data_IF_006224038646
#
_entry.id   IF_006224038646
#
_cell.length_a   1.000
_cell.length_b   1.000
_cell.length_c   1.000
_cell.angle_alpha   90.00
_cell.angle_beta   90.00
_cell.angle_gamma   90.00
#
_symmetry.space_group_name_H-M   'P 1'
#
loop_
_entity.id
_entity.type
_entity.pdbx_description
1 polymer ?
#
# COMPACT_ATOMS: atom_id res chain seq x y z
N UNK A 1 -35.35 15.04 -7.46
CA UNK A 1 -33.73 14.09 -8.05
C UNK A 1 -32.76 14.91 -7.77
N UNK A 2 -32.47 14.71 -7.32
CA UNK A 2 -31.03 15.85 -7.08
C UNK A 2 -30.10 14.80 -6.73
N UNK A 3 -29.05 14.39 -8.02
CA UNK A 3 -27.98 14.14 -8.29
C UNK A 3 -26.72 15.04 -7.45
N UNK A 4 -26.31 14.63 -6.12
CA UNK A 4 -25.51 15.42 -5.84
C UNK A 4 -24.11 14.40 -6.08
N UNK A 5 -22.91 15.22 -6.33
CA UNK A 5 -21.86 14.19 -7.10
C UNK A 5 -20.88 13.69 -5.87
N UNK A 6 -20.26 12.54 -5.70
CA UNK A 6 -19.67 11.06 -5.49
C UNK A 6 -18.18 11.81 -4.83
N UNK A 7 -18.49 12.50 -3.50
CA UNK A 7 -17.18 12.88 -3.08
C UNK A 7 -17.30 11.84 -1.45
N UNK A 8 -16.88 10.87 -1.70
CA UNK A 8 -16.93 9.62 -0.74
C UNK A 8 -16.39 10.54 0.46
N UNK A 9 -17.57 10.47 1.76
CA UNK A 9 -17.01 10.46 2.95
C UNK A 9 -16.12 9.69 3.71
N UNK A 10 -14.96 9.00 3.18
CA UNK A 10 -13.95 8.12 3.30
C UNK A 10 -13.56 8.27 4.85
N UNK A 11 -13.73 7.43 5.89
CA UNK A 11 -13.36 7.52 6.88
C UNK A 11 -12.34 7.56 6.55
N UNK A 12 -10.94 8.31 7.48
CA UNK A 12 -9.49 8.20 7.90
C UNK A 12 -9.18 6.35 8.20
N UNK A 13 -9.87 5.86 9.49
CA UNK A 13 -9.99 4.69 9.68
C UNK A 13 -9.92 3.51 8.73
N UNK A 14 -10.83 3.45 7.24
CA UNK A 14 -10.66 2.95 6.37
C UNK A 14 -10.11 2.86 5.33
N UNK A 15 -9.16 4.06 5.39
CA UNK A 15 -8.11 4.46 4.75
C UNK A 15 -6.96 3.79 5.02
N UNK A 16 -6.68 4.15 6.12
CA UNK A 16 -5.38 3.20 6.97
C UNK A 16 -5.58 1.65 6.98
N UNK A 17 -6.90 1.05 7.21
CA UNK A 17 -6.77 -0.03 6.95
C UNK A 17 -6.59 -1.09 5.63
N UNK A 18 -7.21 0.44 4.78
CA UNK A 18 -6.97 -0.21 3.39
C UNK A 18 -5.56 0.14 2.66
N UNK A 19 -4.59 1.22 3.38
CA UNK A 19 -3.36 1.14 3.07
C UNK A 19 -2.54 0.62 3.79
N UNK A 20 -2.56 -0.23 4.91
CA UNK A 20 -2.21 -1.00 5.70
C UNK A 20 -2.45 -2.70 4.95
N UNK A 21 -3.06 -2.99 3.88
CA UNK A 21 -3.43 -3.96 3.74
C UNK A 21 -3.08 -3.65 1.69
N UNK A 22 -1.98 -3.35 1.55
CA UNK A 22 -1.95 -2.99 0.06
C UNK A 22 -1.88 -4.44 -0.58
N UNK A 23 -2.27 -3.80 -2.36
CA UNK A 23 -2.12 -5.37 -3.29
C UNK A 23 -1.16 -4.68 -4.42
N UNK A 24 -0.25 -5.85 -4.75
CA UNK A 24 0.53 -5.31 -6.28
C UNK A 24 -0.66 -6.07 -7.56
N UNK A 25 -0.57 -4.98 -8.42
CA UNK A 25 -1.24 -5.04 -9.48
C UNK A 25 -0.06 -5.70 -10.74
N UNK A 26 -0.17 -7.28 -11.00
CA UNK A 26 0.08 -8.08 -11.85
C UNK A 26 -0.08 -9.28 -11.91
N UNK A 27 -0.03 -10.32 -13.05
CA UNK A 27 -0.14 -11.21 -13.31
C UNK A 27 0.22 -12.68 -12.19
N UNK A 28 1.38 -12.15 -12.07
CA UNK A 28 2.26 -13.27 -10.75
C UNK A 28 2.60 -13.37 -9.70
N UNK A 29 2.87 -11.83 -8.57
CA UNK A 29 2.53 -11.57 -7.78
C UNK A 29 1.66 -10.75 -6.98
N UNK A 30 0.84 -11.08 -6.31
CA UNK A 30 -0.14 -9.72 -5.58
C UNK A 30 -0.05 -9.85 -4.62
N UNK A 31 1.21 -10.40 -3.78
CA UNK A 31 1.45 -9.75 -2.35
C UNK A 31 2.22 -8.82 -2.30
N UNK A 32 2.49 -7.70 -1.43
CA UNK A 32 3.31 -6.41 -1.27
C UNK A 32 5.09 -7.59 -0.61
N UNK A 33 5.99 -6.89 -0.90
CA UNK A 33 6.93 -7.19 0.04
C UNK A 33 6.71 -6.89 1.49
N UNK A 34 7.12 -7.87 2.04
CA UNK A 34 6.65 -8.78 3.35
C UNK A 34 7.93 -7.97 4.36
N UNK A 35 7.89 -7.60 5.64
CA UNK A 35 9.32 -7.36 6.85
C UNK A 35 8.75 -8.22 7.99
N UNK A 36 9.32 -9.62 8.13
CA UNK A 36 9.83 -10.32 9.31
C UNK A 36 10.51 -9.79 10.61
N UNK A 37 9.93 -9.36 11.79
CA UNK A 37 10.36 -9.00 12.71
C UNK A 37 9.81 -9.46 14.48
N UNK A 38 10.83 -9.73 15.29
CA UNK A 38 9.77 -10.78 16.57
C UNK A 38 9.07 -11.69 16.30
N UNK A 39 8.98 -12.70 15.19
CA UNK A 39 7.80 -13.57 14.99
C UNK A 39 6.54 -13.15 14.71
N UNK A 40 6.61 -11.68 14.05
CA UNK A 40 5.23 -11.17 12.93
C UNK A 40 5.83 -11.18 11.87
N UNK A 41 5.30 -11.12 10.68
CA UNK A 41 4.92 -11.04 9.51
C UNK A 41 4.40 -9.78 9.37
N UNK A 42 4.54 -8.69 8.70
CA UNK A 42 3.82 -7.51 8.08
C UNK A 42 4.38 -6.67 6.54
N UNK A 43 3.19 -6.33 5.73
CA UNK A 43 3.75 -5.32 4.89
C UNK A 43 4.82 -4.15 5.08
N UNK A 44 5.89 -4.28 4.36
CA UNK A 44 6.91 -3.49 4.07
C UNK A 44 6.44 -2.06 4.22
N UNK A 45 6.14 -1.26 4.98
CA UNK A 45 5.20 0.10 4.58
C UNK A 45 6.53 1.32 4.78
N UNK A 46 6.31 2.25 4.50
CA UNK A 46 6.42 3.64 4.45
C UNK A 46 5.78 4.93 4.45
N UNK A 47 6.43 6.11 4.91
CA UNK A 47 5.39 7.15 4.86
C UNK A 47 5.28 7.81 3.27
N UNK A 48 6.42 8.11 2.17
CA UNK A 48 6.36 7.65 1.07
C UNK A 48 7.11 7.33 0.49
N UNK A 49 7.32 7.19 -1.21
CA UNK A 49 8.35 6.64 -1.99
C UNK A 49 9.65 7.26 -1.80
N UNK A 50 10.04 8.57 -1.73
CA UNK A 50 10.88 9.54 -1.52
C UNK A 50 11.81 8.77 -0.48
N UNK A 51 11.25 8.04 0.94
CA UNK A 51 12.23 7.42 1.67
C UNK A 51 13.43 6.26 1.10
N UNK A 52 12.80 5.83 -0.14
CA UNK A 52 13.80 4.56 -0.27
C UNK A 52 13.73 3.63 0.41
N UNK A 53 13.03 3.16 0.92
CA UNK A 53 12.73 2.31 2.00
C UNK A 53 12.68 1.29 0.97
N UNK A 54 11.92 0.47 0.17
CA UNK A 54 12.13 -0.24 -0.92
C UNK A 54 13.21 -1.25 -1.51
N UNK A 55 13.64 -2.44 -1.01
CA UNK A 55 14.88 -3.34 -1.46
C UNK A 55 15.03 -3.55 -2.82
N UNK A 56 16.28 -3.95 -3.23
CA UNK A 56 16.40 -3.71 -4.50
C UNK A 56 15.02 -4.66 -5.24
N UNK A 57 15.07 -4.73 -6.49
CA UNK A 57 13.88 -5.75 -7.71
C UNK A 57 12.55 -5.53 -6.98
N UNK A 58 12.46 -4.17 -6.25
CA UNK A 58 11.10 -3.99 -6.25
C UNK A 58 10.51 -2.56 -6.35
N UNK A 59 9.59 -2.31 -7.23
CA UNK A 59 8.96 -0.87 -7.23
C UNK A 59 8.31 -0.28 -5.84
N UNK A 60 8.46 1.07 -5.66
CA UNK A 60 7.63 1.44 -4.64
C UNK A 60 6.21 2.08 -5.14
N UNK A 61 5.04 1.81 -4.50
CA UNK A 61 3.68 2.21 -5.25
C UNK A 61 3.44 3.19 -3.83
N UNK A 62 2.91 4.29 -4.17
CA UNK A 62 2.42 5.14 -3.72
C UNK A 62 0.85 5.40 -3.55
N UNK A 63 0.55 4.94 -2.11
CA UNK A 63 -0.71 5.11 -1.71
C UNK A 63 -1.27 6.61 -0.77
N UNK A 64 -2.67 6.83 -0.39
CA UNK A 64 -3.42 7.86 0.21
C UNK A 64 -2.43 8.37 1.58
N UNK A 65 -1.79 7.09 2.18
CA UNK A 65 -1.57 7.03 3.84
C UNK A 65 -0.12 6.42 4.15
N UNK A 66 0.34 5.62 2.86
CA UNK A 66 1.38 4.70 3.15
C UNK A 66 1.74 4.86 1.75
N UNK A 67 3.00 4.51 1.41
CA UNK A 67 3.77 3.78 0.76
C UNK A 67 4.11 2.15 0.85
N UNK A 68 4.24 1.80 0.15
CA UNK A 68 4.62 0.22 0.11
C UNK A 68 5.45 -0.61 -1.38
N UNK A 69 5.81 -1.65 -1.49
CA UNK A 69 6.67 -2.22 -2.51
C UNK A 69 6.23 -3.03 -2.71
N UNK A 70 6.09 -3.26 -4.44
CA UNK A 70 5.82 -4.16 -4.83
C UNK A 70 6.90 -5.33 -5.68
N UNK A 71 7.06 -6.24 -5.94
CA UNK A 71 8.22 -6.82 -6.38
C UNK A 71 8.44 -6.53 -7.88
N UNK A 72 9.35 -6.03 -8.82
CA UNK A 72 9.37 -6.19 -9.97
C UNK A 72 9.34 -7.54 -10.76
N UNK A 73 8.21 -7.40 -11.65
CA UNK A 73 7.84 -8.90 -12.66
C UNK A 73 8.72 -8.79 -13.46
#
# INVERSE_FOLDING_TARGET
MHQFDSKSNIKLSDLFRENTSPKCGGSNQTTPVTFHAAGITMNLLGKSCSDKFCPTNSDCKQLQIFAHCCPRS
#
